data_IF_639810587494
#
_entry.id   IF_639810587494
#
_cell.length_a   1.000
_cell.length_b   1.000
_cell.length_c   1.000
_cell.angle_alpha   90.00
_cell.angle_beta   90.00
_cell.angle_gamma   90.00
#
_symmetry.space_group_name_H-M   'P 1'
#
loop_
_entity.id
_entity.type
_entity.pdbx_description
1 polymer ?
#
# COMPACT_ATOMS: atom_id res chain seq x y z
N UNK A 1 -10.92 -22.27 -38.43
CA UNK A 1 -9.55 -21.89 -38.11
C UNK A 1 -9.41 -22.38 -39.50
N UNK A 2 -8.78 -21.11 -40.12
CA UNK A 2 -8.75 -20.69 -41.58
C UNK A 2 -6.80 -21.60 -41.28
N UNK A 3 -6.59 -22.59 -42.20
CA UNK A 3 -5.20 -23.27 -42.17
C UNK A 3 -5.10 -22.54 -43.29
N UNK A 4 -4.16 -21.87 -43.72
CA UNK A 4 -3.41 -21.17 -44.84
C UNK A 4 -2.03 -22.34 -45.17
N UNK A 5 -3.18 -23.44 -46.19
CA UNK A 5 -1.76 -24.15 -46.78
C UNK A 5 -1.54 -23.65 -48.34
N UNK A 6 -0.37 -23.16 -48.55
CA UNK A 6 -0.15 -22.68 -49.79
C UNK A 6 -0.14 -23.86 -50.66
N UNK A 7 -0.72 -23.67 -51.62
CA UNK A 7 -0.45 -24.45 -53.04
C UNK A 7 -1.38 -25.74 -52.93
N UNK A 8 -2.39 -25.47 -53.41
CA UNK A 8 -3.47 -26.48 -54.40
C UNK A 8 -4.75 -26.02 -54.40
N UNK A 9 -5.53 -25.72 -55.47
CA UNK A 9 -6.56 -25.40 -55.73
C UNK A 9 -7.96 -25.68 -55.71
N UNK A 10 -8.63 -25.43 -54.72
CA UNK A 10 -10.25 -26.23 -54.77
C UNK A 10 -10.78 -24.82 -54.74
N UNK A 11 -11.82 -24.65 -55.60
CA UNK A 11 -12.76 -23.38 -56.26
C UNK A 11 -13.84 -23.14 -55.28
N UNK A 12 -14.32 -24.05 -54.45
CA UNK A 12 -15.05 -23.91 -53.48
C UNK A 12 -14.86 -24.56 -52.11
N UNK A 13 -15.24 -23.49 -51.17
CA UNK A 13 -15.05 -23.80 -49.45
C UNK A 13 -15.85 -24.41 -49.03
N UNK A 14 -15.35 -25.87 -49.01
CA UNK A 14 -16.88 -27.00 -48.69
C UNK A 14 -16.88 -26.33 -46.74
N UNK A 15 -17.82 -25.56 -46.63
CA UNK A 15 -17.86 -26.00 -44.72
C UNK A 15 -18.70 -26.37 -44.83
N UNK A 16 -17.45 -27.58 -44.42
CA UNK A 16 -18.06 -28.89 -43.52
C UNK A 16 -19.16 -28.50 -42.58
N UNK A 17 -20.35 -28.77 -42.74
CA UNK A 17 -21.07 -28.47 -41.79
C UNK A 17 -20.62 -29.12 -40.25
N UNK A 18 -20.05 -27.94 -39.29
CA UNK A 18 -19.55 -29.11 -38.01
C UNK A 18 -20.89 -29.28 -37.44
N UNK A 19 -21.25 -30.70 -37.48
CA UNK A 19 -22.38 -31.50 -36.47
C UNK A 19 -22.50 -31.01 -35.18
N UNK A 20 -22.28 -30.44 -34.41
CA UNK A 20 -22.37 -30.38 -32.92
C UNK A 20 -23.75 -31.35 -32.44
N UNK A 21 -23.09 -32.46 -32.15
CA UNK A 21 -23.65 -33.42 -31.50
C UNK A 21 -24.36 -32.74 -30.16
N UNK A 22 -25.45 -33.04 -29.52
CA UNK A 22 -26.13 -32.77 -28.34
C UNK A 22 -25.10 -32.85 -27.69
N UNK A 23 -24.81 -32.44 -26.48
CA UNK A 23 -24.12 -32.35 -25.23
C UNK A 23 -24.83 -33.64 -24.41
N UNK A 24 -24.80 -35.07 -24.49
CA UNK A 24 -25.07 -35.69 -23.28
C UNK A 24 -24.27 -36.06 -22.18
N UNK A 25 -24.83 -36.33 -21.20
CA UNK A 25 -26.46 -36.03 -20.65
C UNK A 25 -26.38 -34.43 -20.78
N UNK A 26 -27.99 -34.01 -21.06
CA UNK A 26 -28.61 -32.49 -21.34
C UNK A 26 -28.09 -31.33 -19.39
N UNK A 27 -27.43 -30.91 -19.68
CA UNK A 27 -27.30 -29.82 -18.45
C UNK A 27 -27.38 -28.86 -18.80
N UNK A 28 -28.51 -27.69 -18.79
CA UNK A 28 -28.49 -26.50 -18.72
C UNK A 28 -27.42 -25.70 -17.23
N UNK A 29 -26.42 -25.02 -17.86
CA UNK A 29 -25.59 -24.68 -17.11
C UNK A 29 -25.50 -22.67 -17.52
N UNK A 30 -26.14 -21.93 -16.16
CA UNK A 30 -26.36 -20.47 -16.54
C UNK A 30 -25.59 -20.01 -15.86
N UNK A 31 -24.65 -19.00 -16.11
CA UNK A 31 -23.45 -17.94 -15.40
C UNK A 31 -23.69 -16.78 -15.59
N UNK A 32 -23.78 -15.91 -14.60
CA UNK A 32 -24.55 -14.18 -15.08
C UNK A 32 -22.92 -13.76 -15.99
N UNK A 33 -23.08 -12.76 -16.72
CA UNK A 33 -22.15 -12.21 -17.31
C UNK A 33 -21.36 -11.25 -16.23
N UNK A 34 -22.25 -10.78 -15.26
CA UNK A 34 -21.81 -10.00 -14.20
C UNK A 34 -22.41 -10.77 -12.84
N UNK A 35 -21.43 -10.77 -12.10
CA UNK A 35 -22.06 -11.06 -10.50
C UNK A 35 -21.16 -9.98 -9.71
N UNK A 36 -22.28 -9.33 -9.13
CA UNK A 36 -21.70 -8.22 -7.91
C UNK A 36 -21.77 -9.33 -6.37
N UNK A 37 -21.85 -9.14 -5.75
CA UNK A 37 -21.44 -9.90 -4.33
C UNK A 37 -20.65 -9.30 -3.27
N UNK A 38 -21.39 -9.55 -1.89
CA UNK A 38 -20.71 -9.37 -1.24
C UNK A 38 -19.06 -9.87 -0.81
N UNK A 39 -18.82 -10.75 -1.04
CA UNK A 39 -17.77 -11.40 -1.01
C UNK A 39 -16.56 -12.31 -1.93
N UNK A 40 -17.27 -11.46 -3.34
CA UNK A 40 -16.44 -11.90 -4.42
C UNK A 40 -16.78 -13.50 -4.97
N UNK A 41 -18.19 -13.99 -4.58
CA UNK A 41 -18.71 -15.27 -5.15
C UNK A 41 -19.30 -14.91 -6.68
N UNK A 42 -18.95 -16.23 -7.18
CA UNK A 42 -19.94 -15.97 -8.58
C UNK A 42 -20.90 -17.53 -8.34
N UNK A 43 -22.38 -17.13 -8.69
CA UNK A 43 -23.16 -18.11 -8.57
C UNK A 43 -23.16 -18.97 -9.77
N UNK A 44 -23.40 -20.37 -9.94
CA UNK A 44 -23.74 -20.94 -11.14
C UNK A 44 -24.77 -21.85 -11.14
N UNK A 45 -25.80 -21.96 -11.60
CA UNK A 45 -27.20 -22.45 -11.91
C UNK A 45 -26.85 -23.74 -12.56
N UNK A 46 -27.03 -24.69 -12.12
CA UNK A 46 -26.88 -25.97 -13.53
C UNK A 46 -28.21 -27.05 -12.69
N UNK A 47 -28.87 -27.29 -14.29
CA UNK A 47 -29.76 -27.61 -14.15
C UNK A 47 -29.60 -29.16 -15.04
N UNK A 48 -30.01 -30.13 -14.61
CA UNK A 48 -30.26 -31.62 -15.29
C UNK A 48 -31.08 -32.39 -15.40
N UNK A 49 -31.27 -33.28 -16.52
CA UNK A 49 -32.03 -33.98 -16.33
C UNK A 49 -32.39 -35.01 -15.59
N UNK A 50 -33.50 -35.54 -15.01
CA UNK A 50 -33.97 -36.10 -14.08
C UNK A 50 -33.79 -37.37 -14.44
N UNK A 51 -32.88 -38.43 -12.94
CA UNK A 51 -32.89 -40.00 -13.25
C UNK A 51 -31.11 -39.82 -13.82
N UNK A 52 -30.16 -38.52 -13.86
CA UNK A 52 -28.64 -39.35 -14.17
C UNK A 52 -27.86 -38.34 -13.11
N UNK A 53 -26.87 -39.19 -12.22
CA UNK A 53 -26.31 -38.82 -11.43
C UNK A 53 -25.24 -38.09 -12.09
N UNK A 54 -25.22 -36.93 -12.21
CA UNK A 54 -23.90 -36.46 -12.76
C UNK A 54 -22.81 -35.73 -11.65
N UNK A 55 -21.48 -35.77 -11.73
CA UNK A 55 -20.60 -35.14 -10.90
C UNK A 55 -20.43 -33.43 -11.59
N UNK A 56 -20.32 -32.62 -10.73
CA UNK A 56 -20.13 -31.56 -11.62
C UNK A 56 -19.08 -30.75 -10.90
N UNK A 57 -18.45 -30.22 -11.25
CA UNK A 57 -17.02 -29.62 -10.74
C UNK A 57 -17.10 -28.01 -11.48
N UNK A 58 -17.08 -26.90 -10.62
CA UNK A 58 -17.05 -25.90 -10.92
C UNK A 58 -15.77 -25.00 -10.51
N UNK A 59 -14.71 -24.62 -11.60
CA UNK A 59 -13.62 -23.93 -11.01
C UNK A 59 -13.76 -22.76 -11.68
N UNK A 60 -13.09 -21.70 -11.20
CA UNK A 60 -12.84 -20.27 -11.22
C UNK A 60 -11.51 -20.00 -11.46
N UNK A 61 -10.73 -19.39 -12.05
CA UNK A 61 -9.83 -19.46 -12.71
C UNK A 61 -9.56 -17.59 -13.07
N UNK A 62 -9.17 -17.12 -12.19
CA UNK A 62 -8.63 -15.87 -11.80
C UNK A 62 -7.30 -15.38 -11.14
N UNK A 63 -7.27 -14.96 -10.46
CA UNK A 63 -6.05 -14.08 -9.47
C UNK A 63 -5.91 -15.43 -8.69
N UNK A 64 -6.36 -15.96 -8.10
CA UNK A 64 -6.78 -16.93 -7.81
C UNK A 64 -7.44 -18.12 -8.14
N UNK A 65 -6.86 -19.59 -7.94
CA UNK A 65 -8.22 -20.41 -8.29
C UNK A 65 -8.95 -20.85 -7.09
N UNK A 66 -10.53 -21.30 -7.53
CA UNK A 66 -11.21 -22.00 -6.48
C UNK A 66 -11.95 -23.17 -7.24
N UNK A 67 -12.52 -23.79 -6.10
CA UNK A 67 -13.31 -25.17 -7.19
C UNK A 67 -13.93 -25.78 -5.95
N UNK A 68 -15.33 -26.04 -6.64
CA UNK A 68 -16.23 -26.67 -5.78
C UNK A 68 -17.05 -27.87 -6.96
N UNK A 69 -16.81 -29.02 -6.13
CA UNK A 69 -17.52 -30.05 -6.83
C UNK A 69 -19.31 -30.61 -6.18
N UNK A 70 -20.00 -31.24 -6.35
CA UNK A 70 -21.16 -31.77 -6.25
C UNK A 70 -21.70 -32.52 -7.18
N UNK A 71 -22.57 -33.66 -6.72
CA UNK A 71 -23.35 -34.15 -7.43
C UNK A 71 -24.88 -33.58 -7.81
N UNK A 72 -24.97 -33.51 -8.71
CA UNK A 72 -26.17 -33.23 -9.27
C UNK A 72 -27.33 -33.74 -9.74
N UNK A 73 -28.46 -33.90 -8.51
CA UNK A 73 -29.61 -34.32 -8.75
C UNK A 73 -30.54 -33.96 -10.12
N UNK A 74 -31.29 -32.63 -9.88
CA UNK A 74 -31.71 -32.02 -10.74
C UNK A 74 -31.40 -30.52 -10.85
N UNK A 75 -31.89 -29.69 -9.80
CA UNK A 75 -31.26 -28.16 -9.71
C UNK A 75 -29.76 -28.47 -8.57
N UNK A 76 -29.01 -27.72 -8.81
CA UNK A 76 -28.12 -27.13 -8.12
C UNK A 76 -27.52 -25.67 -8.02
N UNK A 77 -27.43 -25.09 -7.47
CA UNK A 77 -26.90 -23.65 -7.14
C UNK A 77 -25.53 -23.77 -6.57
N UNK A 78 -24.43 -23.42 -7.46
CA UNK A 78 -23.27 -23.73 -6.84
C UNK A 78 -21.85 -22.38 -6.77
N UNK A 79 -21.38 -21.95 -5.32
CA UNK A 79 -20.88 -20.54 -5.53
C UNK A 79 -19.24 -20.93 -5.31
N UNK A 80 -18.65 -20.66 -6.37
CA UNK A 80 -17.38 -20.41 -6.61
C UNK A 80 -16.65 -19.07 -6.31
N UNK A 81 -15.27 -18.99 -5.83
CA UNK A 81 -14.69 -17.69 -5.13
C UNK A 81 -14.31 -16.95 -6.67
N UNK A 82 -14.88 -16.47 -6.69
CA UNK A 82 -14.67 -15.44 -8.01
C UNK A 82 -13.22 -14.42 -7.96
N UNK A 83 -13.14 -13.58 -6.83
CA UNK A 83 -11.99 -12.57 -6.71
C UNK A 83 -12.05 -11.91 -5.08
N UNK A 84 -10.97 -11.65 -4.97
CA UNK A 84 -10.77 -10.71 -3.48
C UNK A 84 -10.82 -9.10 -4.17
N UNK A 85 -10.28 -8.60 -5.60
CA UNK A 85 -10.34 -7.31 -6.00
C UNK A 85 -11.71 -6.53 -6.20
N UNK A 86 -12.09 -5.83 -5.57
CA UNK A 86 -13.29 -5.07 -5.93
C UNK A 86 -13.91 -4.75 -7.73
N UNK A 87 -12.71 -5.19 -8.67
CA UNK A 87 -13.34 -5.53 -9.41
C UNK A 87 -12.24 -6.43 -10.63
N UNK A 88 -13.12 -7.28 -10.87
CA UNK A 88 -11.94 -8.19 -11.85
C UNK A 88 -12.78 -9.53 -12.98
N UNK A 89 -11.85 -9.97 -13.84
CA UNK A 89 -12.15 -10.86 -14.76
C UNK A 89 -11.91 -11.94 -14.18
N UNK A 90 -12.62 -13.25 -14.37
CA UNK A 90 -12.41 -14.67 -13.70
C UNK A 90 -13.05 -15.20 -14.77
N UNK A 91 -12.67 -16.33 -14.99
CA UNK A 91 -13.32 -17.71 -16.33
C UNK A 91 -13.76 -18.27 -15.79
N UNK A 92 -14.85 -19.22 -15.12
CA UNK A 92 -15.75 -20.27 -14.99
C UNK A 92 -15.93 -20.85 -15.96
N UNK A 93 -15.38 -22.09 -15.60
CA UNK A 93 -15.11 -23.53 -15.94
C UNK A 93 -15.88 -24.62 -15.48
N UNK A 94 -16.55 -25.02 -16.06
CA UNK A 94 -17.77 -26.24 -15.43
C UNK A 94 -17.36 -27.43 -16.22
N UNK A 95 -16.90 -28.10 -15.33
CA UNK A 95 -16.86 -29.92 -16.07
C UNK A 95 -17.91 -30.92 -15.16
N UNK A 96 -18.41 -31.35 -15.93
CA UNK A 96 -20.02 -32.36 -15.72
C UNK A 96 -18.94 -33.67 -16.38
N UNK A 97 -19.22 -34.75 -15.65
CA UNK A 97 -18.73 -36.09 -15.51
C UNK A 97 -20.19 -36.82 -15.30
N UNK A 98 -20.37 -37.87 -15.99
CA UNK A 98 -21.42 -39.05 -15.40
C UNK A 98 -20.87 -40.32 -14.85
N UNK A 99 -21.35 -40.59 -13.25
CA UNK A 99 -20.54 -40.85 -12.80
C UNK A 99 -21.11 -42.90 -13.49
N UNK A 100 -21.77 -43.03 -14.22
CA UNK A 100 -21.85 -44.46 -14.63
C UNK A 100 -20.91 -44.50 -15.99
N UNK A 101 -20.11 -43.55 -16.32
CA UNK A 101 -19.25 -44.04 -17.57
C UNK A 101 -20.08 -44.49 -18.72
N UNK A 102 -21.39 -43.87 -18.94
CA UNK A 102 -22.03 -44.15 -19.91
C UNK A 102 -21.68 -43.05 -21.12
N UNK A 103 -21.70 -41.87 -20.26
CA UNK A 103 -21.30 -40.58 -21.76
C UNK A 103 -19.56 -39.97 -21.36
N UNK A 104 -19.22 -39.51 -21.51
CA UNK A 104 -17.71 -38.69 -22.29
C UNK A 104 -17.79 -37.54 -21.30
N UNK A 105 -16.85 -36.93 -20.75
CA UNK A 105 -17.08 -36.08 -19.59
C UNK A 105 -16.65 -34.79 -20.87
N UNK A 106 -17.23 -33.25 -21.00
CA UNK A 106 -17.47 -32.29 -21.16
C UNK A 106 -17.21 -31.30 -20.10
N UNK A 107 -16.92 -30.08 -21.06
CA UNK A 107 -16.42 -28.85 -20.64
C UNK A 107 -17.36 -27.28 -20.74
N UNK A 108 -17.35 -26.45 -19.91
CA UNK A 108 -17.71 -25.41 -20.67
C UNK A 108 -17.21 -23.78 -19.72
N UNK A 109 -17.08 -23.31 -20.61
CA UNK A 109 -16.24 -22.15 -20.00
C UNK A 109 -16.69 -20.75 -20.30
N UNK A 110 -16.84 -19.69 -19.34
CA UNK A 110 -17.45 -18.32 -19.33
C UNK A 110 -16.36 -17.27 -18.70
N UNK A 111 -16.16 -16.30 -19.03
CA UNK A 111 -16.16 -14.83 -18.51
C UNK A 111 -16.87 -14.36 -17.81
N UNK A 112 -16.89 -14.06 -16.45
CA UNK A 112 -17.45 -13.28 -15.89
C UNK A 112 -16.69 -12.00 -14.97
N UNK A 113 -17.48 -11.12 -14.84
CA UNK A 113 -17.18 -9.90 -14.17
C UNK A 113 -17.57 -9.80 -12.88
N UNK A 114 -16.33 -9.92 -12.25
CA UNK A 114 -16.82 -10.01 -10.25
C UNK A 114 -16.63 -8.52 -9.93
N UNK A 115 -17.68 -7.97 -9.10
CA UNK A 115 -17.61 -7.06 -8.55
C UNK A 115 -17.35 -7.71 -6.48
N UNK A 116 -16.72 -7.27 -6.14
CA UNK A 116 -16.25 -7.45 -4.57
C UNK A 116 -16.77 -6.38 -3.74
N UNK A 117 -17.90 -6.47 -3.37
CA UNK A 117 -18.51 -4.94 -2.56
C UNK A 117 -17.55 -4.77 -1.18
N UNK A 118 -17.23 -5.89 -0.35
CA UNK A 118 -16.41 -5.41 0.58
C UNK A 118 -14.98 -4.86 0.50
N UNK A 119 -14.58 -5.72 -0.75
CA UNK A 119 -13.16 -5.31 -0.93
C UNK A 119 -13.39 -4.04 -1.62
N UNK A 120 -14.17 -3.43 -2.70
CA UNK A 120 -14.51 -2.28 -2.86
C UNK A 120 -14.21 -1.29 -1.39
N UNK A 121 -15.16 -1.21 -0.51
CA UNK A 121 -15.28 -0.37 0.96
C UNK A 121 -13.68 -0.14 1.44
N UNK A 122 -13.45 -1.68 1.35
CA UNK A 122 -12.13 -1.76 2.58
C UNK A 122 -10.99 -0.71 1.49
N UNK A 123 -10.92 -0.87 0.52
CA UNK A 123 -9.84 -0.18 -0.92
C UNK A 123 -10.36 1.27 -0.16
N UNK A 124 -11.45 2.21 -0.44
CA UNK A 124 -11.67 3.21 -0.04
C UNK A 124 -11.43 3.84 1.03
N UNK A 125 -11.85 3.20 1.99
CA UNK A 125 -11.38 3.52 3.69
C UNK A 125 -9.58 3.77 3.25
N UNK A 126 -9.00 2.12 3.10
CA UNK A 126 -7.22 2.40 2.86
C UNK A 126 -6.80 3.64 2.45
N UNK A 127 -8.06 3.91 1.29
CA UNK A 127 -7.41 5.33 0.52
C UNK A 127 -7.71 6.78 1.28
N UNK A 128 -8.76 6.69 1.85
CA UNK A 128 -9.35 7.69 3.28
C UNK A 128 -8.06 7.69 3.74
N UNK A 129 -7.77 6.90 5.06
CA UNK A 129 -7.04 6.42 5.95
C UNK A 129 -5.41 6.87 5.57
N UNK A 130 -5.24 6.55 4.17
CA UNK A 130 -3.56 6.82 3.38
C UNK A 130 -3.93 8.34 2.86
N UNK A 131 -4.80 8.77 2.35
CA UNK A 131 -4.97 10.44 2.37
C UNK A 131 -4.70 11.20 3.52
N UNK A 132 -5.35 11.02 5.05
CA UNK A 132 -4.67 11.33 5.91
C UNK A 132 -3.47 11.57 6.75
N UNK A 133 -3.49 9.98 6.54
CA UNK A 133 -1.54 10.37 6.98
C UNK A 133 -0.65 11.16 5.96
N UNK A 134 -1.08 10.99 4.82
CA UNK A 134 -0.52 11.48 3.93
C UNK A 134 -0.13 13.09 4.00
N UNK A 135 -1.38 13.68 4.13
CA UNK A 135 -1.59 15.10 4.43
C UNK A 135 -1.02 15.24 5.78
N UNK A 136 -0.76 14.62 6.77
CA UNK A 136 0.03 14.69 8.38
C UNK A 136 1.43 15.02 8.23
N UNK A 137 1.44 13.95 7.02
CA UNK A 137 3.28 13.63 6.89
C UNK A 137 3.71 14.40 5.72
N UNK A 138 2.86 15.37 5.16
CA UNK A 138 3.43 15.58 3.51
C UNK A 138 4.09 15.77 2.82
N UNK A 139 5.02 16.73 3.97
CA UNK A 139 6.10 17.13 3.70
C UNK A 139 7.43 16.03 3.94
N UNK A 140 7.05 14.93 4.72
CA UNK A 140 7.98 13.53 4.85
C UNK A 140 7.33 12.64 3.65
N UNK A 141 6.58 12.65 3.43
CA UNK A 141 6.12 12.11 1.97
C UNK A 141 6.36 12.35 0.78
N UNK A 142 7.29 13.57 0.59
CA UNK A 142 7.16 14.11 -0.69
C UNK A 142 8.90 14.20 -0.64
N UNK A 143 9.47 14.00 0.44
CA UNK A 143 10.98 13.80 0.73
C UNK A 143 11.11 12.54 0.28
N UNK A 144 10.52 11.48 0.64
CA UNK A 144 10.41 10.04 0.51
C UNK A 144 10.35 9.98 -0.62
N UNK A 145 9.34 10.68 -0.81
CA UNK A 145 8.86 10.10 -2.77
C UNK A 145 10.09 10.68 -3.43
N UNK A 146 10.26 11.58 -2.98
CA UNK A 146 11.60 12.10 -3.99
C UNK A 146 12.96 11.79 -3.58
N UNK A 147 13.47 10.99 -2.71
CA UNK A 147 14.53 9.86 -2.37
C UNK A 147 14.28 8.71 -2.67
N UNK A 148 12.94 8.31 -3.02
CA UNK A 148 12.61 7.11 -3.47
C UNK A 148 12.79 6.92 -5.20
N UNK A 149 12.19 7.85 -5.70
CA UNK A 149 12.32 8.19 -7.22
C UNK A 149 13.59 8.21 -7.69
N UNK A 150 14.68 8.46 -6.77
CA UNK A 150 16.17 8.58 -7.71
C UNK A 150 16.98 7.71 -6.91
N UNK A 151 16.64 6.35 -6.26
CA UNK A 151 17.42 5.08 -6.32
C UNK A 151 18.38 5.47 -5.07
N UNK A 152 18.12 3.89 -4.62
CA UNK A 152 19.44 3.37 -3.77
C UNK A 152 18.88 3.71 -1.97
N UNK A 153 19.05 2.84 -1.43
CA UNK A 153 18.83 2.25 0.02
C UNK A 153 20.26 3.11 0.79
N UNK A 154 21.40 3.26 0.22
CA UNK A 154 22.70 3.73 0.42
C UNK A 154 22.55 5.04 1.11
N UNK A 155 21.71 5.99 0.43
CA UNK A 155 21.28 7.06 0.52
C UNK A 155 21.07 7.60 1.62
N UNK A 156 19.98 6.51 2.37
CA UNK A 156 19.19 6.94 3.23
C UNK A 156 19.94 7.73 4.70
N UNK A 157 21.06 7.00 5.26
CA UNK A 157 22.07 7.93 6.08
C UNK A 157 22.43 9.07 5.98
N UNK A 158 22.89 9.22 4.98
CA UNK A 158 23.34 10.84 4.78
C UNK A 158 22.09 11.76 4.40
N UNK A 159 20.87 11.17 3.97
CA UNK A 159 19.20 11.95 4.02
C UNK A 159 19.00 11.95 5.11
N UNK A 160 19.39 11.10 6.29
CA UNK A 160 19.25 11.45 7.63
C UNK A 160 20.11 12.58 8.29
N UNK A 161 21.10 12.65 8.05
CA UNK A 161 21.87 13.98 8.11
C UNK A 161 21.15 14.85 7.82
N UNK A 162 20.76 15.20 6.75
CA UNK A 162 20.50 16.33 5.89
C UNK A 162 18.95 16.64 6.35
N UNK A 163 17.96 15.26 6.89
CA UNK A 163 16.92 15.50 7.56
C UNK A 163 17.04 16.09 8.91
N UNK A 164 17.94 16.29 9.32
CA UNK A 164 18.34 17.01 10.89
C UNK A 164 18.27 18.82 9.89
N UNK A 165 19.34 19.00 8.90
CA UNK A 165 19.01 20.83 8.25
C UNK A 165 18.05 20.80 7.77
N UNK A 166 17.04 19.72 7.31
CA UNK A 166 15.79 20.38 6.78
C UNK A 166 14.42 20.48 7.61
N UNK A 167 14.85 19.60 8.34
CA UNK A 167 13.65 20.09 9.70
C UNK A 167 13.98 21.12 10.55
N UNK A 168 15.15 21.69 10.60
CA UNK A 168 15.60 22.60 10.88
C UNK A 168 15.42 23.90 10.23
N UNK A 169 15.23 23.81 8.64
CA UNK A 169 15.22 24.70 8.30
C UNK A 169 14.17 26.07 8.50
N UNK A 170 12.81 25.19 9.12
CA UNK A 170 11.33 26.06 8.78
C UNK A 170 12.11 27.02 10.28
N UNK A 171 13.04 26.83 11.13
CA UNK A 171 13.19 27.80 12.09
C UNK A 171 14.83 28.19 11.52
N UNK A 172 15.29 28.26 10.75
CA UNK A 172 16.28 28.68 10.00
C UNK A 172 16.36 29.62 9.27
N UNK A 173 15.54 29.30 8.23
CA UNK A 173 15.06 29.96 7.25
C UNK A 173 14.68 31.56 7.17
N UNK A 174 14.11 31.80 8.34
CA UNK A 174 14.08 33.15 9.17
C UNK A 174 14.98 34.03 10.14
N UNK A 175 15.92 33.05 10.32
CA UNK A 175 16.38 33.46 11.37
C UNK A 175 17.73 33.61 11.54
N UNK A 176 19.29 33.22 10.19
CA UNK A 176 20.14 33.68 9.61
C UNK A 176 21.06 33.00 10.49
N UNK A 177 20.83 32.38 11.79
CA UNK A 177 22.18 32.49 12.87
C UNK A 177 22.59 30.97 12.72
N UNK A 178 24.01 31.04 12.41
CA UNK A 178 24.10 29.61 13.14
C UNK A 178 24.42 28.93 14.00
N UNK A 179 24.26 29.94 15.38
CA UNK A 179 24.69 29.88 17.20
C UNK A 179 23.37 29.01 17.21
N UNK A 180 22.02 29.77 16.73
CA UNK A 180 21.12 29.29 16.99
C UNK A 180 20.82 27.62 16.62
N UNK A 181 21.36 27.53 15.37
CA UNK A 181 21.33 25.60 14.85
C UNK A 181 21.82 25.22 15.76
N UNK A 182 23.47 25.17 16.31
CA UNK A 182 23.85 24.75 17.57
C UNK A 182 23.21 24.33 18.91
N UNK A 183 22.39 26.08 19.20
CA UNK A 183 21.36 25.35 19.93
C UNK A 183 20.16 24.38 19.48
N UNK A 184 19.90 25.12 18.93
CA UNK A 184 18.58 23.76 18.62
C UNK A 184 18.46 22.53 18.55
N UNK A 185 19.93 22.02 17.87
CA UNK A 185 20.46 20.52 17.63
C UNK A 185 20.55 20.16 19.20
N UNK A 186 21.31 20.69 20.16
CA UNK A 186 21.30 20.89 21.89
C UNK A 186 20.21 20.08 22.40
N UNK A 187 19.12 21.09 22.06
CA UNK A 187 18.42 20.86 22.64
C UNK A 187 17.19 19.61 22.00
N UNK A 188 17.40 19.26 20.83
CA UNK A 188 16.63 18.05 20.36
C UNK A 188 17.51 16.89 20.77
N UNK A 189 18.79 17.02 21.08
CA UNK A 189 19.36 15.70 21.71
C UNK A 189 18.92 15.79 23.45
N UNK A 190 19.35 16.81 24.03
CA UNK A 190 19.47 16.73 25.56
C UNK A 190 17.66 16.96 26.12
N UNK A 191 16.42 17.48 25.60
CA UNK A 191 15.06 17.47 25.82
C UNK A 191 14.51 16.65 24.96
N UNK A 192 14.71 16.53 23.61
CA UNK A 192 13.87 16.03 23.00
C UNK A 192 12.59 16.85 22.58
N UNK A 193 12.46 18.21 22.87
CA UNK A 193 11.08 18.94 22.68
C UNK A 193 12.11 19.86 22.40
N UNK A 194 11.62 20.92 21.18
CA UNK A 194 12.26 22.13 20.50
C UNK A 194 10.92 22.92 20.77
N UNK A 195 11.35 24.28 20.57
CA UNK A 195 10.40 25.37 21.15
C UNK A 195 9.32 25.71 20.09
N UNK A 196 7.81 26.19 20.38
CA UNK A 196 7.28 26.16 19.28
C UNK A 196 7.09 27.95 18.93
N UNK A 197 6.94 27.93 17.72
CA UNK A 197 6.09 29.36 17.30
C UNK A 197 6.02 30.52 18.22
N UNK A 198 4.84 30.07 18.79
CA UNK A 198 4.40 31.26 20.07
C UNK A 198 5.73 30.81 21.28
N UNK A 199 6.47 30.66 21.17
CA UNK A 199 6.88 30.46 23.04
C UNK A 199 8.75 31.07 22.66
N UNK A 200 9.08 31.70 23.41
CA UNK A 200 10.42 32.37 23.39
C UNK A 200 11.38 31.41 23.93
N UNK A 201 12.59 31.48 23.23
CA UNK A 201 13.73 30.73 23.63
C UNK A 201 13.77 30.83 25.18
N UNK A 202 13.64 31.60 26.08
CA UNK A 202 13.78 31.68 27.16
C UNK A 202 12.87 31.17 28.24
N UNK A 203 11.16 31.50 27.54
CA UNK A 203 10.05 30.39 28.30
C UNK A 203 10.21 28.59 28.10
N UNK A 204 10.74 28.65 26.88
CA UNK A 204 11.13 27.22 26.52
C UNK A 204 12.24 26.54 27.46
N UNK A 205 13.26 27.29 27.66
CA UNK A 205 14.23 27.18 28.32
C UNK A 205 13.73 26.54 29.94
N UNK A 206 13.33 27.53 30.57
CA UNK A 206 12.32 27.78 32.10
C UNK A 206 11.39 26.53 32.19
N UNK A 207 10.93 26.22 31.07
CA UNK A 207 10.02 25.10 31.19
C UNK A 207 10.53 24.17 30.48
N UNK A 208 11.47 23.90 30.09
CA UNK A 208 11.94 22.44 29.58
C UNK A 208 12.99 22.37 29.92
N UNK A 209 13.78 22.73 29.63
CA UNK A 209 15.59 22.22 29.43
C UNK A 209 15.58 22.56 31.20
N UNK A 210 15.27 23.38 32.30
CA UNK A 210 15.38 23.27 33.91
C UNK A 210 14.54 22.42 34.41
N UNK A 211 13.86 21.80 33.91
CA UNK A 211 12.87 20.66 34.58
C UNK A 211 13.45 19.46 34.45
N UNK A 212 13.96 19.00 32.80
CA UNK A 212 14.14 17.52 31.97
C UNK A 212 15.47 17.49 32.71
N UNK A 213 16.43 18.54 32.38
CA UNK A 213 17.57 18.19 32.72
C UNK A 213 18.56 18.59 34.01
N UNK A 214 18.49 16.94 34.47
CA UNK A 214 19.02 16.99 35.98
C UNK A 214 20.15 17.08 36.51
N UNK A 215 21.13 17.34 35.14
CA UNK A 215 22.69 17.36 35.10
C UNK A 215 22.57 19.64 35.24
N UNK A 216 23.04 20.18 36.41
CA UNK A 216 23.31 21.23 36.61
C UNK A 216 24.38 22.21 36.02
N UNK A 217 25.14 21.30 35.15
CA UNK A 217 26.65 21.61 34.58
C UNK A 217 25.74 21.55 33.27
N UNK A 218 24.75 20.98 32.67
CA UNK A 218 24.85 20.83 31.25
C UNK A 218 23.60 21.93 30.94
N UNK A 219 22.47 22.29 32.12
CA UNK A 219 22.06 23.41 32.18
C UNK A 219 22.74 24.62 31.97
N UNK A 220 23.42 25.04 32.88
CA UNK A 220 24.72 25.77 32.82
C UNK A 220 25.12 26.37 31.43
N UNK A 221 25.85 25.53 30.68
CA UNK A 221 25.86 25.42 29.66
C UNK A 221 24.90 25.45 28.73
N UNK A 222 24.29 25.03 28.74
CA UNK A 222 22.82 25.74 27.48
C UNK A 222 22.36 26.92 27.95
N UNK A 223 22.16 26.85 28.90
CA UNK A 223 21.96 28.43 29.15
C UNK A 223 22.81 29.31 28.31
N UNK A 224 24.24 29.19 28.55
CA UNK A 224 25.16 30.29 27.80
C UNK A 224 25.18 30.04 26.55
N UNK A 225 24.59 29.00 25.83
CA UNK A 225 24.53 28.66 24.10
C UNK A 225 23.40 29.53 23.84
N UNK A 226 22.21 29.41 25.01
CA UNK A 226 21.27 29.97 24.58
C UNK A 226 21.53 31.74 24.29
N UNK A 227 22.16 32.31 25.40
CA UNK A 227 22.61 33.68 25.41
C UNK A 227 23.05 33.77 23.93
N UNK A 228 24.46 32.85 23.75
CA UNK A 228 24.99 33.24 22.50
C UNK A 228 24.22 33.15 21.36
N UNK A 229 22.98 32.52 21.32
CA UNK A 229 21.91 31.94 20.21
C UNK A 229 20.80 33.14 20.04
N UNK A 230 20.56 34.15 20.98
CA UNK A 230 19.98 35.40 21.40
C UNK A 230 20.77 36.43 20.80
N UNK A 231 22.46 36.35 21.29
CA UNK A 231 23.03 37.62 20.72
C UNK A 231 22.99 37.51 19.13
N UNK A 232 23.75 36.41 18.64
CA UNK A 232 23.39 35.81 17.36
C UNK A 232 22.34 36.57 16.64
N UNK A 233 20.96 36.00 17.05
CA UNK A 233 19.62 36.56 16.16
C UNK A 233 19.71 37.99 17.02
N UNK A 234 19.44 38.85 17.51
CA UNK A 234 18.95 40.07 18.12
C UNK A 234 20.35 41.46 18.49
N UNK A 235 21.34 41.04 18.33
CA UNK A 235 22.89 41.91 19.05
C UNK A 235 22.98 42.63 17.51
N UNK A 236 24.07 43.70 17.39
CA UNK A 236 24.68 44.20 16.43
C UNK A 236 26.02 43.61 16.34
N UNK A 237 26.54 43.10 18.04
CA UNK A 237 27.83 42.42 17.62
C UNK A 237 27.14 41.01 17.79
N UNK A 238 28.17 40.52 16.87
CA UNK A 238 27.78 38.54 16.47
C UNK A 238 28.99 38.06 17.13
N UNK A 239 29.11 37.12 18.08
CA UNK A 239 29.37 36.27 18.66
C UNK A 239 30.19 35.24 17.91
N UNK A 240 31.41 34.74 18.27
CA UNK A 240 31.79 33.95 17.89
C UNK A 240 31.23 32.20 17.54
N UNK A 241 31.22 31.60 16.34
CA UNK A 241 31.35 30.26 15.78
C UNK A 241 31.46 29.12 16.78
N UNK A 242 32.90 29.64 17.22
CA UNK A 242 33.81 28.76 17.91
C UNK A 242 33.58 28.37 19.43
N UNK A 243 33.48 29.39 19.78
CA UNK A 243 32.43 29.40 21.24
C UNK A 243 31.43 28.54 21.38
N UNK A 244 30.58 28.87 20.48
CA UNK A 244 29.68 28.12 20.61
C UNK A 244 29.72 26.65 20.55
N UNK A 245 30.56 26.30 19.59
CA UNK A 245 31.06 24.92 18.66
C UNK A 245 31.58 23.94 20.10
N UNK A 246 32.68 25.38 21.02
CA UNK A 246 33.26 24.89 22.33
C UNK A 246 32.28 24.41 23.31
N UNK A 247 31.08 25.13 23.31
CA UNK A 247 30.22 24.95 24.71
C UNK A 247 28.81 23.65 24.27
N UNK A 248 29.12 23.37 22.90
CA UNK A 248 28.22 21.96 22.41
C UNK A 248 28.94 20.96 22.98
N UNK A 249 30.52 20.74 22.43
CA UNK A 249 31.76 20.03 22.70
C UNK A 249 31.10 19.37 24.24
N UNK A 250 31.58 20.19 25.25
CA UNK A 250 30.95 20.53 27.12
C UNK A 250 30.09 19.82 27.35
N UNK A 251 29.24 20.22 26.26
CA UNK A 251 27.92 18.87 26.87
C UNK A 251 27.82 18.09 26.29
N UNK A 252 28.15 17.74 25.27
CA UNK A 252 28.42 15.95 24.55
C UNK A 252 29.16 15.72 25.89
N UNK A 253 30.02 16.27 25.96
CA UNK A 253 31.22 15.52 27.14
C UNK A 253 30.65 14.70 28.44
N UNK A 254 29.54 15.73 29.16
CA UNK A 254 29.35 15.69 30.43
C UNK A 254 27.91 14.55 30.13
N UNK A 255 27.15 14.48 29.03
CA UNK A 255 26.26 13.73 28.84
C UNK A 255 26.78 12.25 29.19
N UNK A 256 28.36 11.66 28.49
CA UNK A 256 28.72 10.40 28.63
C UNK A 256 29.92 10.44 29.46
N UNK A 257 29.92 10.82 30.70
CA UNK A 257 30.27 10.69 32.08
C UNK A 257 29.35 10.50 33.02
#
# INVERSE_FOLDING_TARGET
>A
MCANSTEITLFFCIDKPVLYEPRHPRVEIIVPPMSITLDGEVPVLIRGEPGNTLLVEVESKGLFTSRVSSVLHTNSSLRVFGSVLPLSLAEVVVSVRDLSGYYDPYTYAERVIVFNMISLILTLLLGVFSIIILRDREKVFLIFLKAGLRGGVERMSKGLQDLTQDLLKPYVTGLGSAIALIYYKLLRRVTQRLPQAYETLREHYSLVVENVVGNRRIRELAWKLLILAEKDMYSKEKPSIEEAKEIYERVLSEEEA
#
